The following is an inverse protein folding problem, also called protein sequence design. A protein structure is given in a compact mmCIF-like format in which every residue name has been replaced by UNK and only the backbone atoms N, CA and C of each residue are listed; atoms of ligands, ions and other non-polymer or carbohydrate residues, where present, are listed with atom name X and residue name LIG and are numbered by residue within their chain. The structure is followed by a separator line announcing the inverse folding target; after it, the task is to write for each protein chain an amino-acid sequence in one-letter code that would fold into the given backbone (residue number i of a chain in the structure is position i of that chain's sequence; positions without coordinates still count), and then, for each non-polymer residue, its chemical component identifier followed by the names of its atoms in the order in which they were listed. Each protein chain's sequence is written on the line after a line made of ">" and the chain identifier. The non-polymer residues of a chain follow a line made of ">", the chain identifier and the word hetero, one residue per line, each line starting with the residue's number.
data_IF_775022087657
#
_entry.id   IF_775022087657
#
_cell.length_a   1.000
_cell.length_b   1.000
_cell.length_c   1.000
_cell.angle_alpha   90.00
_cell.angle_beta   90.00
_cell.angle_gamma   90.00
#
_symmetry.space_group_name_H-M   'P 1'
#
loop_
_entity.id
_entity.type
_entity.pdbx_description
1 polymer ?
#
# COMPACT_ATOMS: atom_id res chain seq x y z
N UNK A 1 -7.71 -24.27 6.99
CA UNK A 1 -7.38 -23.15 7.78
C UNK A 1 -7.44 -22.22 6.51
N UNK A 2 -7.80 -21.10 6.07
CA UNK A 2 -7.20 -20.03 5.03
C UNK A 2 -6.17 -19.25 5.68
N UNK A 3 -5.31 -19.17 4.56
CA UNK A 3 -4.41 -18.33 5.14
C UNK A 3 -4.17 -16.82 4.45
N UNK A 4 -4.15 -15.68 5.31
CA UNK A 4 -4.30 -14.30 4.30
C UNK A 4 -2.99 -13.55 4.24
N UNK A 5 -2.86 -12.64 3.23
CA UNK A 5 -1.66 -12.23 3.26
C UNK A 5 -1.98 -10.39 3.44
N UNK A 6 -1.28 -9.83 4.23
CA UNK A 6 -1.42 -8.44 3.87
C UNK A 6 0.32 -7.82 3.74
N UNK A 7 -0.40 -7.06 2.92
CA UNK A 7 0.52 -5.47 2.69
C UNK A 7 0.40 -4.58 3.96
N UNK A 8 2.14 -4.73 4.03
CA UNK A 8 2.87 -3.22 5.18
C UNK A 8 3.28 -2.42 4.57
N UNK A 9 3.66 -1.76 4.80
CA UNK A 9 4.50 -0.43 5.20
C UNK A 9 5.45 0.07 6.37
N UNK A 10 6.98 0.25 6.01
CA UNK A 10 7.50 0.91 7.45
C UNK A 10 7.50 2.66 7.44
N UNK A 11 6.56 2.77 8.56
CA UNK A 11 6.28 4.42 9.09
C UNK A 11 6.99 4.51 10.47
N UNK A 12 7.01 5.33 10.72
CA UNK A 12 7.75 5.94 12.01
C UNK A 12 8.41 5.17 12.76
N UNK A 13 9.57 4.00 12.75
CA UNK A 13 9.62 2.81 13.18
C UNK A 13 9.13 1.79 13.60
N UNK A 14 8.00 1.77 12.39
CA UNK A 14 7.03 -0.01 12.71
C UNK A 14 6.42 0.38 11.22
N UNK A 15 6.16 -1.27 11.13
CA UNK A 15 5.52 -1.87 10.34
C UNK A 15 4.06 -1.83 10.25
N UNK A 16 3.12 -1.22 9.77
CA UNK A 16 2.13 -1.06 9.35
C UNK A 16 0.80 -1.40 7.98
N UNK A 17 -0.14 -1.72 8.51
CA UNK A 17 -1.15 -2.74 7.40
C UNK A 17 -1.52 -1.43 6.45
N UNK A 18 -1.00 -1.81 5.10
CA UNK A 18 -1.38 -0.52 3.95
C UNK A 18 -2.87 -0.94 3.77
N UNK A 19 -3.49 0.27 3.44
CA UNK A 19 -4.73 0.23 3.82
C UNK A 19 -4.49 1.25 2.10
N UNK A 20 -4.48 1.93 1.63
CA UNK A 20 -4.38 2.55 0.69
C UNK A 20 -3.04 3.09 -0.33
N UNK A 21 -3.11 3.66 -1.72
CA UNK A 21 -2.05 4.51 -1.79
C UNK A 21 -2.97 5.26 -2.79
N UNK A 22 -2.69 6.52 -3.17
CA UNK A 22 -3.67 7.85 -3.95
C UNK A 22 -1.78 8.59 -4.35
N UNK A 23 -1.83 9.07 -5.73
CA UNK A 23 -0.81 9.94 -6.21
C UNK A 23 -1.35 11.05 -6.11
N UNK A 24 0.00 11.99 -6.12
CA UNK A 24 -0.76 13.51 -6.25
C UNK A 24 -0.47 14.48 -5.30
N UNK A 25 -0.56 13.82 -3.86
CA UNK A 25 -0.85 15.11 -2.87
C UNK A 25 -1.69 15.72 -2.74
N UNK A 26 -2.82 15.24 -2.54
CA UNK A 26 -4.73 15.86 -2.19
C UNK A 26 -4.64 16.80 -3.25
N UNK A 27 -5.36 16.36 -4.42
CA UNK A 27 -6.49 17.44 -4.63
C UNK A 27 -7.77 15.81 -4.96
N UNK A 28 -9.02 16.34 -4.84
CA UNK A 28 -10.48 15.49 -4.83
C UNK A 28 -10.60 15.22 -6.51
N UNK A 29 -10.50 13.67 -5.92
CA UNK A 29 -10.49 13.23 -7.18
C UNK A 29 -9.99 11.73 -8.25
N UNK A 30 -8.68 12.00 -7.55
CA UNK A 30 -7.55 11.15 -8.11
C UNK A 30 -7.93 9.63 -7.52
N UNK A 31 -7.51 8.64 -8.51
CA UNK A 31 -7.77 6.88 -8.34
C UNK A 31 -7.10 6.43 -7.04
N UNK A 32 -7.61 6.12 -6.01
CA UNK A 32 -7.20 5.72 -4.74
C UNK A 32 -7.63 4.60 -5.04
N UNK A 33 -6.34 3.35 -4.87
CA UNK A 33 -6.19 2.39 -5.11
C UNK A 33 -6.39 1.22 -3.31
N UNK A 34 -7.48 0.68 -2.77
CA UNK A 34 -7.60 0.29 -1.34
C UNK A 34 -6.54 -1.23 -1.29
N UNK A 35 -6.20 -2.00 -0.32
CA UNK A 35 -5.68 -3.08 0.01
C UNK A 35 -5.89 -3.49 0.77
N UNK A 36 -6.92 -4.73 0.72
CA UNK A 36 -7.23 -5.45 2.15
C UNK A 36 -6.55 -6.82 2.64
N UNK A 37 -6.33 -7.35 3.65
CA UNK A 37 -5.89 -8.45 3.04
C UNK A 37 -7.07 -9.62 2.22
N UNK A 38 -5.66 -10.45 1.18
CA UNK A 38 -6.77 -10.93 0.68
C UNK A 38 -5.56 -12.79 1.29
N UNK A 39 -6.87 -13.71 0.32
CA UNK A 39 -5.95 -15.31 0.26
C UNK A 39 -4.68 -14.87 0.33
N UNK A 40 -3.88 -16.02 0.46
CA UNK A 40 -2.36 -15.93 0.16
C UNK A 40 -2.22 -16.68 -1.35
N UNK A 41 -3.54 -17.29 -1.65
CA UNK A 41 -3.43 -17.64 -2.96
C UNK A 41 -3.11 -16.76 -4.16
N UNK A 42 -3.67 -15.12 -3.46
CA UNK A 42 -3.56 -13.99 -4.70
C UNK A 42 -2.82 -12.89 -4.23
N UNK A 43 -1.38 -13.81 -3.65
CA UNK A 43 -0.16 -12.76 -3.16
C UNK A 43 0.27 -12.30 -4.55
N UNK A 44 0.60 -13.26 -5.70
CA UNK A 44 1.28 -12.53 -6.90
C UNK A 44 0.18 -11.44 -7.12
N UNK A 45 -0.97 -11.56 -7.32
CA UNK A 45 -1.80 -10.41 -8.24
C UNK A 45 -1.85 -9.23 -7.01
N UNK A 46 -1.51 -9.35 -5.82
CA UNK A 46 -1.71 -8.03 -4.50
C UNK A 46 -0.24 -7.71 -5.38
N UNK A 47 1.02 -8.64 -5.32
CA UNK A 47 2.21 -7.96 -5.55
C UNK A 47 2.61 -7.31 -6.66
N UNK A 48 1.70 -7.50 -7.46
CA UNK A 48 1.26 -7.30 -9.15
C UNK A 48 0.66 -5.80 -9.21
N UNK A 49 -0.01 -6.08 -8.18
CA UNK A 49 -0.97 -4.52 -8.49
C UNK A 49 -0.46 -3.40 -7.72
N UNK A 50 0.16 -3.82 -6.41
CA UNK A 50 1.37 -2.90 -5.85
C UNK A 50 2.10 -2.13 -6.66
N UNK A 51 3.06 -2.85 -7.66
CA UNK A 51 4.29 -2.68 -8.00
C UNK A 51 3.63 -1.90 -9.63
N UNK A 52 2.82 -2.55 -10.34
CA UNK A 52 2.48 -1.68 -11.26
C UNK A 52 1.93 -0.57 -10.97
N UNK A 53 1.22 0.02 -10.00
CA UNK A 53 0.34 1.09 -9.51
C UNK A 53 1.43 2.14 -9.28
N UNK A 54 3.07 1.56 -8.07
CA UNK A 54 3.75 2.56 -7.93
C UNK A 54 5.11 3.04 -9.17
N UNK A 55 5.31 1.77 -10.45
CA UNK A 55 5.39 2.09 -11.34
C UNK A 55 4.86 3.12 -12.34
N UNK A 56 3.67 3.20 -12.08
CA UNK A 56 3.14 4.12 -12.81
C UNK A 56 2.64 5.61 -12.38
N UNK A 57 3.24 5.65 -11.10
CA UNK A 57 3.46 7.31 -10.68
C UNK A 57 4.60 7.31 -9.86
N UNK A 58 5.68 6.66 -10.30
CA UNK A 58 7.56 6.72 -9.75
C UNK A 58 7.68 7.87 -9.50
N UNK A 59 6.75 9.41 -10.19
CA UNK A 59 7.36 10.59 -10.55
C UNK A 59 6.48 11.71 -9.78
N UNK A 60 5.56 10.99 -8.89
CA UNK A 60 4.29 11.53 -8.31
C UNK A 60 4.70 11.37 -6.89
N UNK A 61 4.43 12.40 -5.71
CA UNK A 61 4.25 12.20 -4.69
C UNK A 61 3.07 11.30 -4.23
N UNK A 62 3.30 10.20 -3.11
CA UNK A 62 2.25 9.23 -2.75
C UNK A 62 1.72 9.42 -1.64
N UNK A 63 0.50 9.49 -1.33
CA UNK A 63 -0.28 9.79 0.00
C UNK A 63 -0.59 7.92 -0.14
N UNK A 64 0.03 7.92 1.41
CA UNK A 64 -0.20 6.22 2.24
C UNK A 64 -0.98 6.23 3.54
N UNK A 65 -2.21 5.81 3.21
CA UNK A 65 -3.21 5.62 4.49
C UNK A 65 -2.41 4.23 5.13
N UNK A 66 -2.96 4.26 6.52
CA UNK A 66 -2.52 2.74 6.92
C UNK A 66 -3.11 2.39 8.35
N UNK A 67 -3.06 1.35 8.16
CA UNK A 67 -4.70 0.73 9.29
C UNK A 67 -6.11 1.27 9.81
N UNK A 68 -6.51 0.33 8.44
CA UNK A 68 -8.37 0.53 8.22
C UNK A 68 -8.49 2.39 7.98
N UNK A 69 -7.72 2.98 7.74
CA UNK A 69 -7.98 4.66 7.55
C UNK A 69 -7.23 5.35 8.59
N UNK A 70 -6.83 5.05 10.06
CA UNK A 70 -6.51 5.29 11.20
C UNK A 70 -5.05 6.92 10.54
N UNK A 71 -4.06 6.43 9.74
CA UNK A 71 -3.10 7.35 9.60
C UNK A 71 -2.59 7.46 8.41
N UNK A 72 -2.43 8.60 7.75
CA UNK A 72 -2.24 9.14 6.16
C UNK A 72 -0.59 9.53 6.49
N UNK A 73 -0.04 9.48 5.71
CA UNK A 73 1.48 9.55 5.66
C UNK A 73 1.66 9.90 3.90
N UNK A 74 2.22 11.46 3.89
CA UNK A 74 3.02 11.67 2.24
C UNK A 74 4.58 11.18 2.30
N UNK A 75 4.58 10.55 0.71
CA UNK A 75 5.44 9.75 0.49
C UNK A 75 6.76 10.46 -0.66
N UNK A 76 7.85 11.03 -1.43
CA UNK A 76 7.88 11.79 -2.16
C UNK A 76 7.94 10.96 -3.35
N UNK A 77 8.62 11.79 -4.82
CA UNK A 77 8.09 11.27 -6.21
C UNK A 77 8.99 9.67 -5.99
N UNK A 78 8.46 8.77 -5.87
CA UNK A 78 9.26 7.52 -6.51
C UNK A 78 9.63 6.61 -5.03
N UNK A 79 9.63 7.12 -3.79
CA UNK A 79 9.84 5.70 -2.81
C UNK A 79 8.58 6.00 -2.11
N UNK A 80 7.62 5.22 -1.45
CA UNK A 80 7.47 5.10 -0.53
C UNK A 80 8.12 4.08 0.51
N UNK A 81 8.09 4.44 1.71
CA UNK A 81 8.76 3.19 2.78
C UNK A 81 9.10 2.05 2.29
N UNK A 82 9.92 0.95 2.69
CA UNK A 82 10.01 -0.45 2.56
C UNK A 82 8.54 -0.95 2.71
N UNK A 83 8.49 -1.76 1.62
CA UNK A 83 7.00 -3.03 2.05
C UNK A 83 7.21 -3.71 2.15
N UNK A 84 6.61 -4.81 2.98
CA UNK A 84 6.23 -5.98 3.05
C UNK A 84 5.15 -6.80 2.81
N UNK A 85 5.46 -7.96 2.26
CA UNK A 85 4.20 -9.09 2.46
C UNK A 85 4.33 -10.07 4.00
N UNK A 86 3.17 -9.86 4.42
CA UNK A 86 2.78 -11.15 6.05
C UNK A 86 2.20 -12.07 5.33
N UNK A 87 2.26 -13.10 5.64
CA UNK A 87 1.07 -14.22 5.86
C UNK A 87 0.53 -14.37 7.16
N UNK A 88 -0.48 -15.01 7.34
CA UNK A 88 -1.05 -14.93 8.25
C UNK A 88 -1.89 -16.79 8.56
N UNK A 89 -2.08 -16.87 9.08
CA UNK A 89 -3.90 -18.03 9.32
C UNK A 89 -5.20 -17.10 10.01
#
# INVERSE_FOLDING_TARGET
>A
MTQHVEAQVWVEGMWRGLYSLTPGGFPEGDRIVRFDPVESSSLLELKHQISSFLAEHADKPMVVVTGNGDHEYLFGPGHVGPFRFIVWE
#
